data_IF_085765502051
#
_entry.id   IF_085765502051
#
_cell.length_a   1.000
_cell.length_b   1.000
_cell.length_c   1.000
_cell.angle_alpha   90.00
_cell.angle_beta   90.00
_cell.angle_gamma   90.00
#
_symmetry.space_group_name_H-M   'P 1'
#
loop_
_entity.id
_entity.type
_entity.pdbx_description
1 polymer ?
#
# COMPACT_ATOMS: atom_id res chain seq x y z
N UNK A 1 3.34 4.44 -5.59
CA UNK A 1 4.53 4.14 -4.46
C UNK A 1 5.88 4.73 -5.12
N UNK A 2 6.71 5.39 -3.93
CA UNK A 2 7.82 5.73 -4.44
C UNK A 2 8.70 4.74 -4.55
N UNK A 3 8.83 3.63 -3.89
CA UNK A 3 10.36 2.71 -3.99
C UNK A 3 9.71 1.73 -5.44
N UNK A 4 8.46 1.78 -6.06
CA UNK A 4 8.17 1.47 -7.44
C UNK A 4 8.20 2.48 -8.43
N UNK A 5 7.91 3.40 -8.45
CA UNK A 5 7.84 4.83 -9.24
C UNK A 5 9.88 4.90 -9.57
N UNK A 6 10.61 5.23 -7.85
CA UNK A 6 12.12 5.83 -8.48
C UNK A 6 12.98 4.72 -8.39
N UNK A 7 12.62 3.46 -6.88
CA UNK A 7 14.13 2.76 -6.73
C UNK A 7 14.35 1.53 -7.32
N UNK A 8 12.67 0.94 -8.54
CA UNK A 8 12.34 0.21 -9.50
C UNK A 8 12.31 0.32 -10.78
N UNK A 9 11.86 1.63 -11.46
CA UNK A 9 11.67 2.04 -12.91
C UNK A 9 12.17 3.07 -13.11
N UNK A 10 12.73 3.82 -12.01
CA UNK A 10 13.49 5.03 -12.46
C UNK A 10 15.16 4.76 -12.25
N UNK A 11 15.54 3.95 -11.58
CA UNK A 11 16.89 3.74 -10.89
C UNK A 11 17.02 2.41 -11.38
N UNK A 12 16.41 1.79 -11.42
CA UNK A 12 16.70 -0.19 -11.38
C UNK A 12 17.71 -0.48 -10.26
N UNK A 13 16.93 0.05 -9.12
CA UNK A 13 18.26 -0.66 -8.19
C UNK A 13 18.08 -1.47 -7.66
N UNK A 14 16.59 -2.00 -7.26
CA UNK A 14 15.93 -3.25 -7.04
C UNK A 14 15.13 -3.62 -8.08
N UNK A 15 15.31 -5.34 -8.07
CA UNK A 15 14.08 -5.75 -9.08
C UNK A 15 13.14 -5.65 -8.83
N UNK A 16 11.86 -5.82 -9.43
CA UNK A 16 10.42 -5.64 -9.21
C UNK A 16 9.90 -6.29 -8.02
N UNK A 17 10.74 -7.90 -8.57
CA UNK A 17 10.35 -9.04 -6.93
C UNK A 17 10.70 -8.63 -5.54
N UNK A 18 11.92 -8.21 -5.88
CA UNK A 18 12.69 -7.77 -4.21
C UNK A 18 12.18 -6.46 -3.97
N UNK A 19 11.77 -5.64 -4.32
CA UNK A 19 11.27 -4.69 -4.15
C UNK A 19 10.07 -5.26 -3.41
N UNK A 20 8.91 -5.59 -3.96
CA UNK A 20 7.27 -6.20 -3.39
C UNK A 20 7.89 -7.45 -2.27
N UNK A 21 8.91 -8.23 -2.08
CA UNK A 21 9.39 -8.70 -0.91
C UNK A 21 10.02 -7.79 0.32
N UNK A 22 10.48 -6.52 -0.04
CA UNK A 22 10.52 -5.50 1.29
C UNK A 22 9.58 -4.89 1.54
N UNK A 23 8.76 -4.84 0.33
CA UNK A 23 7.20 -4.08 1.11
C UNK A 23 6.50 -4.45 2.10
N UNK A 24 6.35 -6.22 1.46
CA UNK A 24 5.29 -7.34 1.97
C UNK A 24 6.39 -8.29 2.89
N UNK A 25 6.64 -9.41 2.25
CA UNK A 25 6.79 -10.38 3.38
C UNK A 25 7.94 -10.36 4.04
N UNK A 26 9.24 -9.41 3.82
CA UNK A 26 9.78 -9.44 4.96
C UNK A 26 10.16 -8.43 5.95
N UNK A 27 8.60 -7.20 6.43
CA UNK A 27 8.25 -6.81 7.33
C UNK A 27 7.36 -7.34 8.20
N UNK A 28 6.28 -8.49 7.22
CA UNK A 28 5.64 -9.44 7.82
C UNK A 28 6.15 -10.46 8.83
N UNK A 29 7.19 -10.85 8.16
CA UNK A 29 8.14 -12.20 8.81
C UNK A 29 8.82 -11.51 9.79
N UNK A 30 9.11 -10.14 9.91
CA UNK A 30 10.27 -9.56 11.10
C UNK A 30 8.99 -9.28 12.36
N UNK A 31 7.58 -9.32 11.54
CA UNK A 31 6.59 -8.70 13.02
C UNK A 31 5.99 -10.07 13.56
N UNK A 32 6.82 -11.49 12.51
CA UNK A 32 5.80 -12.68 12.75
C UNK A 32 4.72 -12.79 12.44
N UNK A 33 4.30 -12.05 11.62
CA UNK A 33 2.94 -12.34 11.25
C UNK A 33 2.48 -13.09 9.75
N UNK A 34 2.17 -14.75 10.36
CA UNK A 34 2.31 -15.69 10.04
C UNK A 34 0.85 -15.90 8.53
N UNK A 35 -0.23 -14.86 8.85
CA UNK A 35 -1.49 -14.50 7.85
C UNK A 35 -1.29 -14.17 6.71
N UNK A 36 -0.14 -13.12 6.51
CA UNK A 36 -0.08 -11.92 5.60
C UNK A 36 1.18 -11.95 5.14
N UNK A 37 1.64 -11.20 4.26
CA UNK A 37 2.87 -10.41 3.52
C UNK A 37 3.43 -11.65 2.34
N UNK A 38 2.36 -12.48 2.17
CA UNK A 38 2.46 -13.09 0.50
C UNK A 38 1.19 -13.33 0.00
N UNK A 39 1.24 -13.87 -1.01
CA UNK A 39 0.10 -14.39 -1.85
C UNK A 39 -0.22 -16.01 -2.38
N UNK A 40 -0.61 -16.46 -1.08
CA UNK A 40 -1.06 -17.52 -0.44
C UNK A 40 -2.34 -18.41 -0.24
N UNK A 41 -3.00 -19.27 -0.84
CA UNK A 41 -4.05 -19.49 -0.31
C UNK A 41 -4.08 -19.98 1.07
N UNK A 42 -5.56 -19.75 1.78
CA UNK A 42 -5.46 -19.68 3.13
C UNK A 42 -4.96 -18.48 3.56
N UNK A 43 -3.84 -17.25 3.47
CA UNK A 43 -3.90 -16.10 4.24
C UNK A 43 -5.03 -15.22 4.06
N UNK A 44 -4.86 -13.95 4.53
CA UNK A 44 -5.59 -12.92 4.74
C UNK A 44 -5.24 -11.92 3.29
N UNK A 45 -6.94 -11.24 2.80
CA UNK A 45 -6.68 -11.07 1.09
C UNK A 45 -6.50 -9.44 1.03
N UNK A 46 -4.98 -8.77 2.00
CA UNK A 46 -4.41 -8.13 1.85
C UNK A 46 -3.45 -7.59 0.41
N UNK A 47 -4.23 -7.01 -0.23
CA UNK A 47 -3.70 -7.29 -2.29
C UNK A 47 -3.56 -6.02 -2.53
N UNK A 48 -2.67 -5.24 -3.52
CA UNK A 48 -2.83 -4.29 -4.19
C UNK A 48 -2.71 -4.81 -5.96
N UNK A 49 -3.52 -4.37 -6.50
CA UNK A 49 -3.66 -4.32 -8.04
C UNK A 49 -3.18 -3.17 -8.52
N UNK A 50 -2.10 -3.24 -9.32
CA UNK A 50 -1.41 -1.76 -9.57
C UNK A 50 -0.81 -2.14 -10.80
N UNK A 51 -1.11 -0.80 -11.65
CA UNK A 51 -0.02 -0.41 -12.95
C UNK A 51 0.99 -0.20 -12.84
N UNK A 52 2.12 -1.25 -13.29
CA UNK A 52 3.71 -1.01 -12.41
C UNK A 52 4.17 0.11 -13.30
N UNK A 53 3.61 0.62 -14.63
CA UNK A 53 4.19 1.34 -15.53
C UNK A 53 3.80 2.43 -14.77
N UNK A 54 2.56 2.97 -14.23
CA UNK A 54 2.22 4.03 -13.80
C UNK A 54 2.35 5.00 -12.60
N UNK A 55 2.50 3.10 -11.44
CA UNK A 55 2.23 3.59 -10.19
C UNK A 55 3.55 4.32 -9.34
N UNK A 56 2.54 5.02 -9.09
CA UNK A 56 3.33 6.74 -8.19
C UNK A 56 3.08 7.58 -6.82
N UNK A 57 3.39 8.37 -6.48
CA UNK A 57 3.27 9.08 -5.84
C UNK A 57 2.90 10.64 -6.64
N UNK A 58 2.09 11.43 -6.27
CA UNK A 58 1.75 13.00 -6.84
C UNK A 58 2.34 13.93 -5.91
N UNK A 59 2.59 15.12 -6.92
CA UNK A 59 3.06 15.96 -5.76
C UNK A 59 2.38 15.93 -4.54
N UNK A 60 3.17 16.65 -3.14
CA UNK A 60 1.92 17.24 -2.13
C UNK A 60 1.42 18.30 -2.04
N UNK A 61 0.08 18.37 -1.54
CA UNK A 61 -0.51 19.79 -1.25
C UNK A 61 -1.23 19.93 -0.54
N UNK A 62 -1.32 21.38 0.10
CA UNK A 62 -1.69 21.57 1.55
C UNK A 62 -3.14 21.31 1.63
N UNK A 63 -3.77 20.77 2.34
CA UNK A 63 -5.41 20.57 2.99
C UNK A 63 -5.56 21.03 4.41
N UNK A 64 -7.01 21.59 4.82
CA UNK A 64 -7.24 22.10 5.90
C UNK A 64 -8.67 21.54 6.45
N UNK A 65 -8.19 20.52 6.33
CA UNK A 65 -9.34 19.45 6.93
C UNK A 65 -9.48 18.89 8.70
N UNK A 66 -8.14 19.33 9.29
CA UNK A 66 -8.06 19.19 10.35
C UNK A 66 -8.99 20.09 11.30
N UNK A 67 -9.16 19.31 12.68
CA UNK A 67 -9.59 20.69 13.65
C UNK A 67 -8.96 22.15 13.69
N UNK A 68 -9.69 23.21 14.12
CA UNK A 68 -9.33 24.42 13.93
C UNK A 68 -8.85 24.87 12.61
N UNK A 69 -9.33 23.86 11.70
CA UNK A 69 -8.77 24.23 10.10
C UNK A 69 -7.10 24.35 10.21
N UNK A 70 -6.35 23.76 10.85
CA UNK A 70 -5.30 23.56 11.08
C UNK A 70 -4.83 23.49 9.52
N UNK A 71 -3.47 23.13 8.77
CA UNK A 71 -3.25 22.97 7.75
C UNK A 71 -2.54 21.27 7.55
N UNK A 72 -2.22 20.54 6.65
CA UNK A 72 -1.58 19.16 7.27
C UNK A 72 -1.23 19.32 5.14
N UNK A 73 0.15 18.63 5.02
CA UNK A 73 0.35 17.64 4.08
C UNK A 73 -0.43 16.43 3.59
N UNK A 74 -0.83 16.36 2.33
CA UNK A 74 -1.27 14.74 1.69
C UNK A 74 -0.46 14.64 0.51
N UNK A 75 -0.38 13.73 0.72
CA UNK A 75 0.28 13.42 -1.16
C UNK A 75 -0.66 12.16 -1.84
N UNK A 76 -0.97 11.94 -2.95
CA UNK A 76 -1.85 11.06 -3.49
C UNK A 76 -1.01 9.99 -3.90
N UNK A 77 -1.49 8.99 -4.34
CA UNK A 77 -0.52 8.06 -5.12
C UNK A 77 -1.20 7.81 -6.21
N UNK A 78 -1.09 7.39 -7.02
CA UNK A 78 -2.23 6.60 -8.68
C UNK A 78 -1.29 5.77 -9.02
N UNK A 79 -1.73 4.80 -9.59
CA UNK A 79 -1.51 3.49 -10.71
C UNK A 79 -2.23 2.66 -9.70
N UNK A 80 -3.05 2.17 -8.80
CA UNK A 80 -3.95 1.66 -8.18
C UNK A 80 -5.09 1.16 -8.91
N UNK A 81 -5.13 -0.10 -9.20
CA UNK A 81 -6.04 -0.46 -10.14
C UNK A 81 -7.57 -0.73 -8.73
N UNK A 82 -6.67 -1.14 -7.81
CA UNK A 82 -7.43 -1.81 -6.51
C UNK A 82 -6.50 -1.88 -4.85
N UNK A 83 -7.26 -1.80 -4.16
CA UNK A 83 -6.23 -2.24 -3.27
C UNK A 83 -7.40 -2.57 -2.34
N UNK A 84 -7.21 -3.98 -1.19
CA UNK A 84 -7.98 -4.92 -0.32
C UNK A 84 -7.44 -4.81 0.29
N UNK A 85 -8.17 -4.63 1.81
CA UNK A 85 -7.86 -5.04 3.12
C UNK A 85 -9.09 -5.91 2.93
N UNK A 86 -8.25 -7.24 3.72
CA UNK A 86 -9.27 -8.74 4.87
C UNK A 86 -10.36 -9.31 3.24
N UNK A 87 -10.01 -8.71 2.35
CA UNK A 87 -10.91 -9.15 0.80
C UNK A 87 -11.77 -8.02 1.04
N UNK A 88 -11.53 -6.92 1.17
CA UNK A 88 -12.80 -5.92 1.01
C UNK A 88 -12.24 -4.47 0.52
N UNK A 89 -12.48 -4.24 -0.86
CA UNK A 89 -11.72 -3.10 -2.09
C UNK A 89 -11.94 -1.92 -1.18
N UNK A 90 -10.48 -1.44 -0.77
CA UNK A 90 -10.51 -0.02 -0.19
C UNK A 90 -10.49 1.12 -0.55
N UNK A 91 -9.50 0.93 -2.13
CA UNK A 91 -9.32 1.81 -2.76
C UNK A 91 -9.74 0.93 -3.97
N UNK A 92 -10.16 1.71 -5.12
CA UNK A 92 -10.71 1.50 -6.52
C UNK A 92 -10.01 2.29 -7.31
N UNK A 93 -9.55 2.49 -8.68
CA UNK A 93 -8.99 3.47 -9.33
C UNK A 93 -8.87 4.85 -8.65
N UNK A 94 -7.85 4.29 -8.07
CA UNK A 94 -6.86 5.32 -7.15
C UNK A 94 -7.99 6.08 -5.72
N UNK A 95 -9.49 5.95 -6.08
CA UNK A 95 -10.07 6.25 -4.89
C UNK A 95 -10.53 5.73 -4.15
N UNK A 96 -10.55 6.19 -2.89
CA UNK A 96 -10.90 5.63 -1.61
C UNK A 96 -12.59 4.74 -1.53
N UNK A 97 -12.69 4.04 -1.22
CA UNK A 97 -14.39 3.36 -1.66
C UNK A 97 -15.08 3.50 0.01
N UNK A 98 -14.36 4.38 1.15
CA UNK A 98 -14.87 4.58 2.44
C UNK A 98 -14.95 3.35 3.54
N UNK A 99 -14.08 2.52 2.74
CA UNK A 99 -14.82 0.39 3.49
C UNK A 99 -13.51 0.78 5.08
N UNK A 100 -13.54 0.25 5.62
CA UNK A 100 -12.47 -0.17 6.98
C UNK A 100 -12.78 -1.33 7.57
N UNK A 101 -12.23 -2.30 6.77
CA UNK A 101 -12.51 -3.50 6.70
C UNK A 101 -11.32 -3.55 7.83
N UNK A 102 -10.45 -2.95 8.43
CA UNK A 102 -9.05 -3.36 9.04
C UNK A 102 -9.36 -3.66 10.64
N UNK A 103 -8.34 -4.25 11.37
CA UNK A 103 -8.79 -4.87 12.36
C UNK A 103 -7.21 -4.84 13.47
N UNK A 104 -7.06 -4.26 14.73
CA UNK A 104 -6.18 -4.59 15.21
C UNK A 104 -5.44 -5.69 14.96
N UNK A 105 -4.14 -5.81 14.88
CA UNK A 105 -3.44 -7.03 14.88
C UNK A 105 -2.56 -7.05 15.77
N UNK A 106 -1.88 -8.75 16.32
CA UNK A 106 -1.20 -8.67 17.86
C UNK A 106 -0.05 -9.23 16.93
N UNK A 107 1.22 -9.50 17.69
CA UNK A 107 2.33 -10.45 17.72
C UNK A 107 1.71 -11.63 17.58
N UNK A 108 2.50 -12.18 16.42
CA UNK A 108 1.91 -13.59 16.07
C UNK A 108 0.21 -14.04 15.29
N UNK A 109 -0.32 -13.20 15.38
CA UNK A 109 -1.29 -13.25 14.38
C UNK A 109 -0.76 -13.62 13.28
#
# INVERSE_FOLDING_TARGET
SFVLSHWVRDRGLFSFPDAIRRLTSNPAQFLGLNDRGSLEVGKRADINVIDAEHVAECQPEVVRDMPFEAPRFIQHGVGYHATLCNGAVILEKDELTGVRPGRVIRSGD
#
